data_IF_350216225404
#
_entry.id   IF_350216225404
#
_cell.length_a   1.000
_cell.length_b   1.000
_cell.length_c   1.000
_cell.angle_alpha   90.00
_cell.angle_beta   90.00
_cell.angle_gamma   90.00
#
_symmetry.space_group_name_H-M   'P 1'
#
loop_
_entity.id
_entity.type
_entity.pdbx_description
1 polymer ?
#
# COMPACT_ATOMS: atom_id res chain seq x y z
N UNK A 1 9.14 13.11 -9.44
CA UNK A 1 7.84 12.52 -9.71
C UNK A 1 6.96 12.18 -7.95
N UNK A 2 6.09 12.28 -7.81
CA UNK A 2 5.24 11.83 -6.61
C UNK A 2 5.03 10.85 -6.12
N UNK A 3 5.18 11.10 -4.47
CA UNK A 3 4.56 10.16 -3.77
C UNK A 3 3.21 10.59 -3.61
N UNK A 4 1.90 9.73 -3.62
CA UNK A 4 0.70 9.89 -3.12
C UNK A 4 0.45 9.25 -2.26
N UNK A 5 0.48 9.70 -0.90
CA UNK A 5 -0.34 8.64 0.38
C UNK A 5 -2.07 9.18 -0.04
N UNK A 6 -2.72 7.78 0.57
CA UNK A 6 -4.06 7.85 -0.07
C UNK A 6 -4.62 7.25 1.24
N UNK A 7 -5.29 7.50 2.08
CA UNK A 7 -5.49 6.73 3.57
C UNK A 7 -7.05 6.92 3.72
N UNK A 8 -7.82 6.35 4.76
CA UNK A 8 -9.40 6.22 4.93
C UNK A 8 -9.86 4.83 5.13
N UNK A 9 -11.10 4.81 6.07
CA UNK A 9 -12.01 3.35 6.54
C UNK A 9 -12.12 2.33 5.59
N UNK A 10 -12.35 1.14 5.58
CA UNK A 10 -12.90 0.36 4.99
C UNK A 10 -14.22 0.86 4.49
N UNK A 11 -14.14 0.04 3.15
CA UNK A 11 -15.13 0.71 2.05
C UNK A 11 -15.18 2.03 1.86
N UNK A 12 -14.52 2.92 2.40
CA UNK A 12 -14.58 4.07 2.04
C UNK A 12 -14.33 4.68 0.41
N UNK A 13 -14.18 3.82 -0.39
CA UNK A 13 -13.66 4.34 -1.83
C UNK A 13 -12.16 4.42 -2.10
N UNK A 14 -11.46 4.62 -1.30
CA UNK A 14 -9.69 5.10 -1.28
C UNK A 14 -9.29 3.88 -2.23
N UNK A 15 -9.39 2.91 -3.26
CA UNK A 15 -8.67 2.22 -3.98
C UNK A 15 -9.10 2.56 -5.08
N UNK A 16 -10.63 3.15 -4.87
CA UNK A 16 -11.30 3.36 -6.25
C UNK A 16 -10.50 5.00 -7.19
N UNK A 17 -10.82 5.71 -5.68
CA UNK A 17 -9.74 7.30 -5.73
C UNK A 17 -8.19 6.65 -6.39
N UNK A 18 -7.53 5.79 -5.90
CA UNK A 18 -6.26 5.96 -6.01
C UNK A 18 -6.11 5.27 -7.97
N UNK A 19 -6.72 4.47 -7.84
CA UNK A 19 -6.63 3.96 -9.56
C UNK A 19 -6.91 4.64 -10.59
N UNK A 20 -8.23 5.82 -10.14
CA UNK A 20 -8.36 6.78 -11.15
C UNK A 20 -7.21 7.38 -10.92
N UNK A 21 -6.57 8.14 -9.79
CA UNK A 21 -5.30 9.20 -9.89
C UNK A 21 -4.35 8.43 -10.74
N UNK A 22 -4.16 7.11 -10.59
CA UNK A 22 -3.02 6.55 -10.88
C UNK A 22 -3.47 6.22 -12.87
N UNK A 23 -4.48 6.03 -13.06
CA UNK A 23 -4.62 6.01 -14.44
C UNK A 23 -4.64 7.52 -14.97
N UNK A 24 -5.01 8.18 -14.54
CA UNK A 24 -4.70 9.60 -14.94
C UNK A 24 -3.26 10.25 -15.02
N UNK A 25 -2.61 9.69 -14.43
CA UNK A 25 -1.26 10.35 -13.91
C UNK A 25 -0.73 8.92 -15.49
N UNK A 26 -1.04 7.96 -15.65
CA UNK A 26 -0.49 7.18 -16.93
C UNK A 26 -0.71 7.45 -17.62
N UNK A 27 -2.34 8.54 -18.26
CA UNK A 27 -2.61 9.39 -19.28
C UNK A 27 -1.66 10.13 -20.03
N UNK A 28 -0.87 11.47 -18.49
CA UNK A 28 -0.39 12.04 -19.23
C UNK A 28 1.12 12.14 -20.20
N UNK A 29 0.87 12.86 -21.02
CA UNK A 29 1.56 12.29 -22.67
C UNK A 29 3.25 12.74 -22.72
N UNK A 30 2.93 13.23 -21.69
CA UNK A 30 4.80 14.15 -21.25
C UNK A 30 5.82 12.72 -20.87
N UNK A 31 4.83 11.18 -20.27
CA UNK A 31 5.75 10.18 -19.42
C UNK A 31 5.98 9.06 -20.97
N UNK A 32 7.22 9.11 -21.35
CA UNK A 32 7.15 7.50 -22.03
C UNK A 32 8.10 6.79 -21.31
N UNK A 33 7.51 5.30 -21.98
CA UNK A 33 8.22 4.00 -21.57
C UNK A 33 7.67 3.24 -20.08
N UNK A 34 6.01 4.38 -19.84
CA UNK A 34 5.48 3.55 -18.41
C UNK A 34 4.47 3.14 -18.56
N UNK A 35 4.52 2.04 -17.34
CA UNK A 35 3.94 1.29 -17.20
C UNK A 35 3.10 1.44 -16.28
N UNK A 36 1.60 1.03 -16.32
CA UNK A 36 0.60 0.77 -14.88
C UNK A 36 0.93 -0.41 -14.34
N UNK A 37 1.33 -0.11 -12.67
CA UNK A 37 1.34 -1.75 -11.80
C UNK A 37 0.39 -1.49 -10.73
N UNK A 38 -0.18 -2.58 -10.41
CA UNK A 38 -0.50 -2.71 -9.12
C UNK A 38 0.30 -3.50 -8.25
N UNK A 39 0.22 -3.64 -7.45
CA UNK A 39 0.95 -4.15 -5.78
C UNK A 39 0.31 -4.38 -4.71
N UNK A 40 0.07 -5.88 -5.41
CA UNK A 40 -1.29 -6.69 -3.94
C UNK A 40 -0.54 -7.30 -2.72
N UNK A 41 -0.41 -6.13 -1.71
CA UNK A 41 -0.11 -6.82 -0.70
C UNK A 41 -1.16 -8.02 0.14
N UNK A 42 -2.38 -8.32 -0.20
CA UNK A 42 -3.48 -9.35 0.06
C UNK A 42 -3.05 -10.54 -0.18
N UNK A 43 -3.05 -11.69 0.82
CA UNK A 43 -3.32 -13.16 0.92
C UNK A 43 -4.83 -13.28 1.42
N UNK A 44 -5.18 -14.16 -0.09
CA UNK A 44 -6.68 -14.35 0.72
C UNK A 44 -6.61 -15.46 1.68
N UNK A 45 -7.09 -15.42 2.76
CA UNK A 45 -7.07 -16.45 3.79
C UNK A 45 -8.50 -16.48 4.22
N UNK A 46 -9.45 -15.93 3.89
CA UNK A 46 -10.81 -16.15 3.60
C UNK A 46 -11.24 -16.12 2.50
N UNK A 47 -12.65 -16.91 2.34
CA UNK A 47 -13.83 -17.25 1.14
C UNK A 47 -13.96 -15.59 0.94
N UNK A 48 -14.35 -14.58 1.78
CA UNK A 48 -14.65 -12.78 1.53
C UNK A 48 -13.49 -12.33 0.92
N UNK A 49 -12.42 -12.54 1.10
CA UNK A 49 -11.12 -11.40 0.75
C UNK A 49 -10.83 -12.62 -0.73
N UNK A 50 -11.11 -13.77 -0.59
CA UNK A 50 -11.10 -14.58 -2.12
C UNK A 50 -11.64 -13.66 -3.18
N UNK A 51 -13.14 -13.93 -3.09
CA UNK A 51 -14.28 -13.00 -3.72
C UNK A 51 -13.86 -11.68 -4.02
N UNK A 52 -13.16 -10.99 -2.71
CA UNK A 52 -12.75 -9.49 -3.08
C UNK A 52 -11.99 -9.20 -4.32
N UNK A 53 -10.80 -10.29 -4.04
CA UNK A 53 -9.23 -10.00 -5.15
C UNK A 53 -9.56 -10.68 -6.33
N UNK A 54 -11.10 -11.71 -6.84
CA UNK A 54 -11.35 -12.10 -8.08
C UNK A 54 -12.47 -10.59 -8.64
N UNK A 55 -13.37 -10.25 -8.19
CA UNK A 55 -13.75 -9.22 -8.32
C UNK A 55 -13.01 -7.65 -8.86
N UNK A 56 -11.77 -7.44 -7.81
CA UNK A 56 -10.64 -6.36 -8.13
C UNK A 56 -10.04 -6.50 -9.61
N UNK A 57 -9.83 -7.86 -9.50
CA UNK A 57 -9.01 -8.51 -10.56
C UNK A 57 -9.95 -8.08 -12.16
N UNK A 58 -10.97 -8.94 -11.91
CA UNK A 58 -12.19 -8.51 -12.92
C UNK A 58 -12.32 -7.03 -13.08
N UNK A 59 -12.74 -6.03 -12.02
CA UNK A 59 -12.86 -4.52 -12.26
C UNK A 59 -11.68 -3.94 -13.19
N UNK A 60 -10.53 -4.33 -12.75
CA UNK A 60 -9.09 -3.96 -13.65
C UNK A 60 -9.29 -4.26 -14.99
N UNK A 61 -9.90 -5.83 -15.48
CA UNK A 61 -9.78 -5.95 -16.67
C UNK A 61 -10.40 -5.34 -17.59
N UNK A 62 -11.72 -4.48 -17.08
CA UNK A 62 -12.72 -3.88 -17.75
C UNK A 62 -12.14 -2.39 -18.17
N UNK A 63 -10.95 -1.90 -17.92
CA UNK A 63 -10.69 -1.06 -18.00
C UNK A 63 -9.95 -0.73 -18.96
N UNK A 64 -10.10 0.27 -20.20
CA UNK A 64 -9.89 0.37 -21.46
C UNK A 64 -7.90 0.61 -20.59
N UNK A 65 -7.65 0.81 -20.34
CA UNK A 65 -5.66 0.81 -19.69
C UNK A 65 -5.63 -0.47 -19.51
N UNK A 66 -4.65 -1.11 -19.53
CA UNK A 66 -3.67 -2.67 -18.63
C UNK A 66 -3.22 -2.12 -17.67
N UNK A 67 -3.52 -2.83 -16.49
CA UNK A 67 -3.32 -2.95 -15.18
C UNK A 67 -1.78 -4.30 -15.38
N UNK A 68 -0.62 -4.37 -15.30
CA UNK A 68 0.34 -5.11 -14.58
C UNK A 68 0.11 -5.29 -13.14
N UNK A 69 -0.37 -6.47 -12.41
CA UNK A 69 -0.60 -6.74 -11.24
C UNK A 69 0.75 -7.39 -11.15
N UNK A 70 1.55 -7.43 -9.49
CA UNK A 70 2.40 -8.02 -8.68
C UNK A 70 2.00 -8.22 -7.28
N UNK A 71 1.83 -9.40 -7.34
CA UNK A 71 1.46 -9.86 -5.46
C UNK A 71 2.90 -10.12 -4.37
N UNK A 72 2.53 -9.27 -4.13
CA UNK A 72 4.00 -9.17 -3.06
C UNK A 72 3.71 -9.19 -1.70
N UNK A 73 3.31 -9.79 -1.08
CA UNK A 73 2.71 -10.39 0.09
C UNK A 73 3.54 -9.93 1.72
N UNK A 74 4.90 -10.47 1.24
CA UNK A 74 5.87 -10.43 2.36
C UNK A 74 6.69 -9.79 1.81
N UNK A 75 7.30 -10.28 0.40
CA UNK A 75 8.74 -9.26 -0.04
C UNK A 75 8.48 -8.68 -1.52
N UNK A 76 7.56 -7.29 -0.26
CA UNK A 76 7.54 -6.25 -0.98
C UNK A 76 9.15 -4.90 -1.86
N UNK A 77 9.65 -5.47 -1.55
CA UNK A 77 11.31 -5.12 -2.12
C UNK A 77 11.75 -5.66 -3.12
N UNK A 78 11.28 -6.92 -3.36
CA UNK A 78 11.60 -7.65 -4.82
C UNK A 78 10.25 -7.43 -5.56
N UNK A 79 9.20 -7.20 -5.59
CA UNK A 79 8.35 -6.24 -6.09
C UNK A 79 9.24 -4.90 -6.91
N UNK A 80 9.56 -4.51 -6.08
CA UNK A 80 10.21 -2.45 -6.20
C UNK A 80 11.08 -2.79 -6.56
N UNK A 81 12.06 -3.71 -6.76
CA UNK A 81 13.66 -3.80 -7.80
C UNK A 81 12.68 -4.08 -9.32
N UNK A 82 11.55 -4.57 -9.37
CA UNK A 82 11.50 -4.57 -10.99
C UNK A 82 10.90 -3.80 -11.20
N UNK A 83 10.83 -2.30 -10.91
CA UNK A 83 10.25 -1.44 -11.18
C UNK A 83 11.29 -0.10 -11.95
N UNK A 84 10.73 0.52 -13.46
CA UNK A 84 11.58 0.81 -13.88
C UNK A 84 11.36 2.52 -14.22
N UNK A 85 11.98 3.53 -14.55
CA UNK A 85 11.89 4.57 -14.13
C UNK A 85 10.44 5.55 -15.15
N UNK A 86 10.03 6.12 -14.58
CA UNK A 86 8.48 6.86 -14.84
C UNK A 86 7.28 5.40 -15.36
N UNK A 87 7.65 4.57 -14.42
CA UNK A 87 6.69 3.44 -14.01
C UNK A 87 5.51 4.60 -12.68
N UNK A 88 4.37 4.11 -12.84
CA UNK A 88 3.56 4.15 -12.52
C UNK A 88 2.73 3.23 -11.49
N UNK A 89 3.17 2.98 -10.00
CA UNK A 89 2.73 2.23 -9.09
C UNK A 89 1.56 2.54 -8.32
N UNK A 90 0.55 1.79 -8.26
CA UNK A 90 -0.63 1.68 -7.06
C UNK A 90 -0.21 0.40 -5.68
N UNK A 91 0.29 0.73 -4.77
CA UNK A 91 0.09 -0.12 -3.61
C UNK A 91 -0.53 -0.22 -2.70
N UNK A 92 -1.34 -1.30 -2.38
CA UNK A 92 -2.86 -1.63 -1.51
C UNK A 92 -2.19 -2.68 -0.92
N UNK A 93 -2.54 -2.59 0.08
CA UNK A 93 -2.01 -1.85 1.25
C UNK A 93 -1.09 -1.82 2.36
N UNK A 94 -0.96 -0.70 2.92
CA UNK A 94 0.18 -1.03 4.35
C UNK A 94 -0.46 -1.56 5.10
N UNK A 95 -1.61 -1.16 5.29
CA UNK A 95 -1.97 -2.04 6.55
C UNK A 95 -1.83 -3.24 6.31
N UNK A 96 -2.40 -4.03 4.87
CA UNK A 96 -2.03 -5.57 5.13
C UNK A 96 -0.51 -6.24 4.77
N UNK A 97 -0.05 -5.13 4.28
CA UNK A 97 1.71 -5.46 4.31
C UNK A 97 2.08 -5.77 5.81
N UNK A 98 1.81 -4.83 6.29
CA UNK A 98 2.33 -4.15 8.07
C UNK A 98 1.55 -5.82 9.34
N UNK A 99 0.53 -6.46 8.60
CA UNK A 99 -0.20 -7.54 9.15
C UNK A 99 0.50 -8.28 8.65
N UNK A 100 1.31 -8.77 7.64
CA UNK A 100 2.11 -9.65 7.11
C UNK A 100 3.10 -9.71 7.70
N UNK A 101 4.49 -8.88 7.67
CA UNK A 101 5.38 -8.64 8.47
C UNK A 101 5.30 -9.11 10.19
N UNK A 102 4.25 -8.49 10.56
CA UNK A 102 3.84 -9.09 12.39
C UNK A 102 3.82 -10.60 12.26
N UNK A 103 3.29 -11.19 11.50
CA UNK A 103 3.06 -12.68 11.42
C UNK A 103 3.38 -13.46 10.39
N UNK A 104 4.57 -12.99 9.81
CA UNK A 104 5.80 -13.69 8.80
C UNK A 104 6.74 -14.53 10.30
N UNK A 105 6.71 -16.26 9.46
CA UNK A 105 7.21 -17.19 10.40
C UNK A 105 6.34 -17.38 11.49
N UNK A 106 5.01 -17.11 11.54
CA UNK A 106 3.86 -17.71 12.63
C UNK A 106 3.83 -19.62 12.12
N UNK A 107 3.59 -20.00 10.82
CA UNK A 107 3.71 -21.84 10.71
C UNK A 107 4.97 -21.74 11.42
N UNK A 108 6.24 -21.19 11.21
CA UNK A 108 7.41 -21.64 12.08
C UNK A 108 8.02 -21.57 13.15
N UNK A 109 6.08 -21.25 13.65
CA UNK A 109 6.49 -21.24 15.63
C UNK A 109 6.91 -20.11 16.26
N UNK A 110 7.79 -18.96 15.30
CA UNK A 110 8.00 -17.60 16.38
C UNK A 110 7.57 -16.56 15.33
N UNK A 111 6.56 -15.82 15.27
CA UNK A 111 6.02 -14.67 14.35
C UNK A 111 7.09 -13.72 14.46
N UNK A 112 7.59 -12.58 13.71
CA UNK A 112 8.26 -11.69 13.51
C UNK A 112 7.69 -10.20 14.32
N UNK A 113 7.22 -10.41 15.17
CA UNK A 113 6.03 -9.37 15.92
C UNK A 113 7.07 -9.83 17.48
N UNK A 114 7.18 -11.23 17.62
CA UNK A 114 7.99 -11.74 18.91
C UNK A 114 8.91 -11.81 18.72
N UNK A 115 10.16 -11.72 17.54
CA UNK A 115 11.79 -11.65 17.68
C UNK A 115 11.75 -10.03 17.45
N UNK A 116 13.23 -9.77 18.74
CA UNK A 116 13.33 -8.62 18.36
C UNK A 116 13.99 -8.05 17.40
N UNK A 117 13.81 -6.83 16.79
CA UNK A 117 14.52 -6.13 15.78
C UNK A 117 13.91 -6.82 14.66
N UNK A 118 13.07 -7.75 14.35
CA UNK A 118 12.36 -8.07 13.19
C UNK A 118 11.33 -7.05 12.60
N UNK A 119 10.93 -6.38 13.22
CA UNK A 119 9.77 -5.70 12.80
C UNK A 119 10.40 -4.32 12.54
N UNK A 120 11.60 -3.78 13.25
CA UNK A 120 12.20 -3.04 12.59
C UNK A 120 13.10 -2.62 11.34
N UNK A 121 13.73 -3.89 11.71
CA UNK A 121 14.31 -4.35 10.03
C UNK A 121 13.55 -3.91 8.58
N UNK A 122 12.37 -4.73 8.95
CA UNK A 122 11.63 -4.95 7.58
C UNK A 122 11.01 -3.73 7.62
N UNK A 123 10.58 -2.80 8.80
CA UNK A 123 10.37 -1.33 8.34
C UNK A 123 11.23 -0.54 7.57
N UNK A 124 12.65 -0.66 8.10
CA UNK A 124 13.98 -0.33 7.60
C UNK A 124 14.19 -0.09 6.07
N UNK A 125 14.02 -2.00 5.40
CA UNK A 125 13.90 -2.25 4.19
C UNK A 125 12.88 -1.64 3.47
N UNK A 126 11.61 -1.54 3.81
CA UNK A 126 10.36 -1.24 3.31
C UNK A 126 10.49 0.08 2.85
N UNK A 127 11.21 1.13 3.73
CA UNK A 127 10.98 2.52 3.15
C UNK A 127 12.79 2.71 2.97
N UNK A 128 13.67 2.49 2.87
CA UNK A 128 14.37 2.55 1.99
C UNK A 128 14.40 1.92 0.28
N UNK A 129 13.54 0.51 0.12
CA UNK A 129 12.99 0.32 -1.03
C UNK A 129 11.99 1.54 -1.86
N UNK A 130 11.15 2.11 -0.78
CA UNK A 130 10.14 3.02 -1.11
C UNK A 130 10.84 4.53 -1.81
N UNK A 131 11.97 5.32 -0.90
CA UNK A 131 13.11 5.97 -1.50
C UNK A 131 14.13 5.71 -2.35
N UNK A 132 14.01 4.79 -2.74
CA UNK A 132 14.87 4.21 -4.24
C UNK A 132 13.78 4.00 -4.78
N UNK A 133 13.03 3.93 -5.05
CA UNK A 133 11.83 4.39 -5.72
C UNK A 133 11.98 5.44 -6.94
N UNK A 134 11.60 6.49 -5.77
CA UNK A 134 11.74 8.28 -6.01
C UNK A 134 12.75 8.55 -6.44
N UNK A 135 13.67 8.34 -6.14
CA UNK A 135 15.18 8.66 -6.56
C UNK A 135 15.17 8.04 -8.50
N UNK A 136 14.57 6.65 -8.35
CA UNK A 136 14.61 5.87 -10.15
C UNK A 136 13.49 7.01 -10.54
N UNK A 137 12.51 7.91 -9.86
CA UNK A 137 11.41 8.99 -10.49
C UNK A 137 10.18 7.72 -10.79
N UNK A 138 9.89 6.75 -10.08
CA UNK A 138 8.81 6.11 -10.14
C UNK A 138 7.50 6.72 -9.49
N UNK A 139 6.38 7.01 -10.37
CA UNK A 139 5.41 7.71 -9.30
C UNK A 139 4.65 6.44 -8.44
N UNK A 140 4.62 6.71 -7.20
CA UNK A 140 3.85 5.90 -6.30
C UNK A 140 2.62 6.16 -5.45
N UNK A 141 1.32 5.44 -5.68
CA UNK A 141 0.15 6.06 -5.15
C UNK A 141 0.09 4.73 -3.77
N UNK A 142 0.13 5.18 -2.92
CA UNK A 142 0.25 4.22 -1.37
C UNK A 142 -0.80 3.80 -0.40
N UNK A 143 -1.74 3.24 -0.86
CA UNK A 143 -3.03 3.47 0.10
C UNK A 143 -2.62 2.08 1.31
N UNK A 144 -3.70 3.09 2.32
CA UNK A 144 -3.23 2.53 3.46
C UNK A 144 -5.17 2.72 4.54
N UNK A 145 -5.34 1.80 5.31
CA UNK A 145 -6.74 1.91 5.89
C UNK A 145 -6.36 2.96 7.30
N UNK A 146 -6.92 4.01 7.66
CA UNK A 146 -7.63 4.60 8.83
C UNK A 146 -8.19 3.77 9.88
N UNK A 147 -7.11 3.90 11.22
CA UNK A 147 -7.69 2.89 12.04
C UNK A 147 -7.45 3.69 14.03
N UNK A 148 -7.23 5.36 13.52
CA UNK A 148 -7.21 5.50 14.22
C UNK A 148 -8.91 6.13 14.92
N UNK A 149 -9.46 6.54 14.87
CA UNK A 149 -10.87 6.84 15.12
C UNK A 149 -11.29 5.82 15.97
N UNK A 150 -10.86 4.69 16.35
CA UNK A 150 -11.37 3.18 16.82
C UNK A 150 -10.90 3.51 18.66
N UNK A 151 -11.79 2.92 19.36
CA UNK A 151 -11.61 3.15 20.77
C UNK A 151 -10.29 2.14 21.00
N UNK A 152 -9.50 2.63 22.14
CA UNK A 152 -8.09 2.32 23.04
C UNK A 152 -8.42 0.81 22.92
N UNK A 153 -7.48 -0.19 22.52
CA UNK A 153 -7.75 -1.47 22.90
C UNK A 153 -6.61 -2.15 24.00
N UNK A 154 -7.33 -3.02 24.41
CA UNK A 154 -6.81 -3.53 25.70
C UNK A 154 -5.83 -4.59 25.37
N UNK A 155 -5.55 -5.13 24.35
CA UNK A 155 -4.40 -6.24 23.72
C UNK A 155 -3.41 -5.38 23.62
N UNK A 156 -2.17 -5.62 24.32
CA UNK A 156 -0.46 -4.54 23.58
C UNK A 156 -0.25 -5.01 22.24
N UNK A 157 -0.73 -5.89 21.50
CA UNK A 157 -0.21 -6.84 20.35
C UNK A 157 -0.77 -5.05 19.26
N UNK A 158 -1.98 -5.47 19.13
CA UNK A 158 -3.07 -4.30 18.61
C UNK A 158 -2.74 -3.12 18.64
N UNK A 159 -2.31 -2.51 19.92
CA UNK A 159 -1.76 -1.37 20.29
C UNK A 159 -0.44 -1.10 19.45
N UNK A 160 0.27 -2.09 19.74
CA UNK A 160 1.93 -1.66 18.81
C UNK A 160 1.21 -1.74 17.34
N UNK A 161 0.71 -2.50 17.08
CA UNK A 161 0.28 -2.48 15.57
C UNK A 161 -0.36 -1.16 15.03
N UNK A 162 -1.42 -0.52 15.94
CA UNK A 162 -1.38 1.14 16.01
C UNK A 162 -0.96 2.12 15.76
N UNK A 163 0.42 1.66 16.75
CA UNK A 163 1.42 2.70 17.39
C UNK A 163 2.27 2.76 15.37
N UNK A 164 2.27 1.56 15.60
CA UNK A 164 4.01 1.12 14.18
C UNK A 164 3.18 1.85 12.89
N UNK A 165 1.44 1.47 12.60
CA UNK A 165 0.76 2.16 11.60
C UNK A 165 0.92 3.60 11.28
N UNK A 166 0.47 4.18 12.79
CA UNK A 166 0.74 5.62 12.76
C UNK A 166 1.85 6.63 12.10
N UNK A 167 2.93 5.28 12.77
CA UNK A 167 4.30 5.83 12.76
C UNK A 167 4.80 5.76 11.18
N UNK A 168 4.22 5.03 10.56
CA UNK A 168 3.87 4.72 8.37
C UNK A 168 3.17 6.04 8.55
N UNK A 169 2.29 5.83 8.87
CA UNK A 169 1.13 7.08 8.04
C UNK A 169 2.13 8.42 8.11
N UNK A 170 2.33 8.86 9.19
CA UNK A 170 3.52 10.10 9.72
C UNK A 170 4.36 10.22 8.82
N UNK A 171 5.37 8.95 8.20
CA UNK A 171 6.55 8.77 7.34
C UNK A 171 5.80 8.82 6.00
N UNK A 172 5.10 8.58 5.46
CA UNK A 172 4.72 8.36 4.19
C UNK A 172 3.76 10.08 4.10
N UNK A 173 3.09 10.77 4.77
CA UNK A 173 2.80 11.78 4.77
C UNK A 173 4.01 13.06 4.45
N UNK A 174 4.54 12.47 5.37
CA UNK A 174 6.00 13.74 5.37
C UNK A 174 6.89 13.91 3.95
N UNK A 175 6.74 12.52 3.30
CA UNK A 175 7.76 12.36 2.06
C UNK A 175 6.67 12.63 0.90
N UNK A 176 5.88 12.82 1.07
CA UNK A 176 4.32 12.79 0.08
C UNK A 176 4.49 14.26 -0.65
N UNK A 177 4.16 13.89 -2.11
CA UNK A 177 3.88 15.65 -2.89
C UNK A 177 2.32 15.89 -2.41
N UNK A 178 1.31 14.54 -2.46
CA UNK A 178 0.47 14.57 -1.61
C UNK A 178 -0.72 13.83 -0.61
N UNK A 179 -1.29 14.20 0.19
CA UNK A 179 -1.87 13.25 1.07
C UNK A 179 -3.26 13.90 0.83
N UNK A 180 -3.78 12.62 0.68
CA UNK A 180 -5.34 12.32 0.95
C UNK A 180 -6.28 11.34 1.66
N UNK A 181 -7.47 11.55 2.26
CA UNK A 181 -8.23 10.96 3.09
C UNK A 181 -9.60 10.98 2.97
N UNK A 182 -9.95 9.32 2.46
CA UNK A 182 -11.76 9.22 1.68
C UNK A 182 -12.13 8.76 2.77
N UNK A 183 -13.49 9.47 2.89
CA UNK A 183 -14.34 8.95 3.75
C UNK A 183 -16.25 9.18 3.29
N UNK A 184 -16.79 8.31 3.37
CA UNK A 184 -17.60 7.71 2.89
C UNK A 184 -17.62 8.43 1.02
N UNK A 185 -16.73 8.04 0.75
CA UNK A 185 -16.70 8.58 -0.70
C UNK A 185 -16.11 9.37 -1.64
N UNK A 186 -16.09 11.21 -0.31
CA UNK A 186 -15.48 12.27 -0.16
C UNK A 186 -13.92 12.19 -0.21
N UNK A 187 -13.39 12.83 -0.91
CA UNK A 187 -12.45 13.45 -1.00
C UNK A 187 -11.88 14.45 -0.39
N UNK A 188 -10.68 14.42 0.86
CA UNK A 188 -10.32 15.20 1.00
C UNK A 188 -8.43 15.53 0.98
N UNK A 189 -8.17 16.34 0.39
CA UNK A 189 -7.02 16.31 0.22
C UNK A 189 -6.27 17.29 1.70
N UNK A 190 -5.35 16.89 2.35
CA UNK A 190 -4.71 17.04 3.67
C UNK A 190 -2.98 17.94 3.24
N UNK A 191 -2.58 17.63 1.99
CA UNK A 191 -1.41 17.84 1.05
C UNK A 191 -1.23 18.34 0.10
#
# INVERSE_FOLDING_TARGET
>A
MPLIFISGGVRSGKSHFAEQQAVLHYQNKDLINKRLIYIASGVAMDVEMEKRIVRHKADRLKQAIAWHTIEAPYQIQDAFNTLDEGDIVLWDCVTTWLTNAFYEGFDSGTPCVEKPGCLESKIWFMKSAVLTLLDKKVTLFVVSNELFDEPPYGNQEVELYRQLLGNLHQWFVSISHDAYEINYGIVKKWK
#
